data_IF_700700090734
#
_entry.id   IF_700700090734
#
_cell.length_a   1.000
_cell.length_b   1.000
_cell.length_c   1.000
_cell.angle_alpha   90.00
_cell.angle_beta   90.00
_cell.angle_gamma   90.00
#
_symmetry.space_group_name_H-M   'P 1'
#
loop_
_entity.id
_entity.type
_entity.pdbx_description
1 polymer ?
#
# COMPACT_ATOMS: atom_id res chain seq x y z
N UNK A 1 -45.30 29.91 15.83
CA UNK A 1 -44.10 29.28 15.19
C UNK A 1 -42.85 29.92 15.26
N UNK A 2 -43.14 31.39 15.02
CA UNK A 2 -41.28 31.51 14.60
C UNK A 2 -40.74 31.88 15.99
N UNK A 3 -41.08 31.49 17.33
CA UNK A 3 -40.23 31.92 18.44
C UNK A 3 -40.02 30.09 18.83
N UNK A 4 -40.64 29.19 18.36
CA UNK A 4 -40.53 27.71 18.79
C UNK A 4 -38.83 27.59 17.80
N UNK A 5 -38.88 28.06 17.01
CA UNK A 5 -37.81 27.59 15.87
C UNK A 5 -36.56 28.39 16.42
N UNK A 6 -36.83 29.95 16.43
CA UNK A 6 -35.38 30.38 17.60
C UNK A 6 -35.38 29.74 18.30
N UNK A 7 -36.15 29.32 19.46
CA UNK A 7 -35.89 28.32 20.71
C UNK A 7 -34.99 26.91 20.22
N UNK A 8 -35.14 26.74 19.40
CA UNK A 8 -34.38 25.02 18.64
C UNK A 8 -33.73 25.41 18.32
N UNK A 9 -33.35 26.52 17.46
CA UNK A 9 -32.36 27.18 16.69
C UNK A 9 -30.98 27.21 18.13
N UNK A 10 -31.26 28.32 18.55
CA UNK A 10 -30.10 28.33 19.79
C UNK A 10 -30.09 27.03 20.90
N UNK A 11 -30.64 25.84 20.94
CA UNK A 11 -30.44 25.07 21.52
C UNK A 11 -29.50 23.87 20.66
N UNK A 12 -29.62 23.80 19.79
CA UNK A 12 -28.82 23.17 18.77
C UNK A 12 -27.40 23.62 18.56
N UNK A 13 -27.37 24.90 18.67
CA UNK A 13 -26.01 25.92 18.28
C UNK A 13 -25.05 25.45 19.58
N UNK A 14 -26.22 25.87 20.86
CA UNK A 14 -25.28 25.43 22.06
C UNK A 14 -24.61 23.94 22.38
N UNK A 15 -25.58 22.80 22.06
CA UNK A 15 -25.16 21.46 21.81
C UNK A 15 -24.10 21.39 21.11
N UNK A 16 -23.80 22.00 19.87
CA UNK A 16 -22.53 21.66 19.13
C UNK A 16 -21.25 22.43 19.25
N UNK A 17 -21.58 23.61 20.18
CA UNK A 17 -20.40 24.25 20.77
C UNK A 17 -20.04 23.53 21.95
N UNK A 18 -20.81 22.88 23.03
CA UNK A 18 -20.47 22.41 24.07
C UNK A 18 -19.97 20.84 24.09
N UNK A 19 -19.93 20.37 22.92
CA UNK A 19 -19.64 19.04 22.08
C UNK A 19 -18.23 19.58 21.57
N UNK A 20 -17.64 20.25 21.23
CA UNK A 20 -16.72 20.70 20.50
C UNK A 20 -15.35 21.48 22.21
N UNK A 21 -16.22 21.76 23.33
CA UNK A 21 -15.18 22.15 24.35
C UNK A 21 -14.76 20.71 25.25
N UNK A 22 -15.11 19.65 25.12
CA UNK A 22 -14.63 18.39 25.67
C UNK A 22 -13.61 17.87 25.01
N UNK A 23 -12.94 18.34 23.37
CA UNK A 23 -12.06 17.86 23.21
C UNK A 23 -10.50 19.27 23.41
N UNK A 24 -11.27 20.68 24.21
CA UNK A 24 -9.85 20.76 24.58
C UNK A 24 -9.02 20.79 25.92
N UNK A 25 -9.19 20.17 26.98
CA UNK A 25 -9.16 19.83 28.10
C UNK A 25 -8.65 18.17 28.22
N UNK A 26 -9.00 17.26 27.22
CA UNK A 26 -7.84 16.32 27.79
C UNK A 26 -6.74 16.76 27.93
N UNK A 27 -6.20 15.83 28.54
CA UNK A 27 -4.39 15.75 28.91
C UNK A 27 -3.79 15.59 26.83
N UNK A 28 -2.89 16.00 26.57
CA UNK A 28 -2.51 15.41 25.45
C UNK A 28 -1.50 14.69 26.35
N UNK A 29 -2.34 13.23 26.28
CA UNK A 29 -1.76 12.08 26.37
C UNK A 29 -0.50 12.69 25.37
N UNK A 30 0.67 13.18 25.02
CA UNK A 30 2.27 12.86 24.46
C UNK A 30 2.06 11.62 25.44
N UNK A 31 2.32 10.26 24.90
CA UNK A 31 2.50 8.95 24.79
C UNK A 31 3.71 9.36 24.20
N UNK A 32 4.66 9.65 25.27
CA UNK A 32 6.62 9.33 24.75
C UNK A 32 6.36 8.14 25.08
N UNK A 33 6.29 7.61 23.82
CA UNK A 33 6.37 5.87 23.48
C UNK A 33 8.19 6.09 23.31
N UNK A 34 8.52 5.97 24.19
CA UNK A 34 10.34 5.98 24.45
C UNK A 34 10.51 4.09 23.47
N UNK A 35 10.01 4.17 22.18
CA UNK A 35 10.43 3.67 21.25
C UNK A 35 12.28 3.82 20.80
N UNK A 36 12.66 3.29 21.77
CA UNK A 36 14.28 3.26 21.53
C UNK A 36 14.22 2.65 19.93
N UNK A 37 14.97 3.89 18.96
CA UNK A 37 14.83 3.07 17.39
C UNK A 37 16.13 2.62 17.21
N UNK A 38 16.48 1.58 18.18
CA UNK A 38 17.82 0.90 17.85
C UNK A 38 17.81 -0.12 17.58
N UNK A 39 16.58 -1.05 17.20
CA UNK A 39 16.09 -1.99 16.24
C UNK A 39 15.22 -1.40 15.55
N UNK A 40 16.16 -0.39 14.72
CA UNK A 40 16.12 -0.68 12.78
C UNK A 40 15.78 -1.78 12.40
N UNK A 41 14.31 -2.11 12.18
CA UNK A 41 13.75 -2.71 12.22
C UNK A 41 14.76 -3.12 10.41
N UNK A 42 15.45 -4.09 10.14
CA UNK A 42 15.87 -4.34 8.54
C UNK A 42 14.79 -4.99 8.20
N UNK A 43 13.82 -4.17 7.34
CA UNK A 43 12.85 -4.63 6.13
C UNK A 43 13.39 -5.44 5.24
N UNK A 44 14.10 -6.15 5.71
CA UNK A 44 14.73 -7.20 4.54
C UNK A 44 13.67 -6.48 2.99
N UNK A 45 14.03 -5.48 2.28
CA UNK A 45 13.41 -5.23 1.20
C UNK A 45 13.10 -6.40 0.11
N UNK A 46 13.69 -7.51 0.50
CA UNK A 46 13.82 -9.14 -0.03
C UNK A 46 12.92 -9.48 0.40
N UNK A 47 12.09 -10.06 -0.83
CA UNK A 47 10.79 -10.62 -0.49
C UNK A 47 11.20 -12.02 0.17
N UNK A 48 10.31 -12.35 1.53
CA UNK A 48 10.45 -13.93 2.18
C UNK A 48 10.19 -14.86 1.61
N UNK A 49 10.36 -16.20 1.32
CA UNK A 49 9.44 -17.40 0.49
C UNK A 49 8.48 -17.54 1.78
N UNK A 50 7.14 -17.59 0.86
CA UNK A 50 5.86 -17.78 1.04
C UNK A 50 5.45 -18.93 1.76
N UNK A 51 6.49 -19.23 1.98
CA UNK A 51 6.44 -21.40 2.57
C UNK A 51 4.75 -21.63 1.46
N UNK A 52 4.79 -21.27 0.34
CA UNK A 52 3.81 -22.56 -0.99
C UNK A 52 4.40 -21.52 -2.37
N UNK A 53 4.43 -22.60 -3.01
CA UNK A 53 4.27 -21.96 -5.02
C UNK A 53 3.64 -20.95 -4.96
N UNK A 54 4.25 -19.80 -5.52
CA UNK A 54 3.91 -18.47 -6.16
C UNK A 54 4.03 -18.46 -7.66
N UNK A 55 3.05 -18.66 -8.26
CA UNK A 55 3.34 -18.29 -9.88
C UNK A 55 3.29 -16.86 -10.02
N UNK A 56 3.89 -15.93 -11.29
CA UNK A 56 4.12 -14.72 -11.24
C UNK A 56 3.90 -15.46 -13.47
N UNK A 57 3.33 -14.71 -13.64
CA UNK A 57 2.84 -14.58 -15.37
C UNK A 57 3.35 -12.95 -15.88
N UNK A 58 3.97 -12.94 -16.63
CA UNK A 58 4.40 -11.63 -17.19
C UNK A 58 4.33 -11.55 -19.03
N UNK A 59 3.19 -10.35 -19.03
CA UNK A 59 2.79 -10.10 -21.01
C UNK A 59 3.51 -8.72 -21.18
N UNK A 60 4.46 -9.32 -21.96
CA UNK A 60 5.14 -7.84 -22.90
C UNK A 60 4.77 -7.54 -24.07
N UNK A 61 5.33 -6.22 -24.47
CA UNK A 61 4.74 -6.22 -26.14
C UNK A 61 6.24 -5.06 -26.31
N UNK A 62 6.96 -5.10 -27.71
CA UNK A 62 7.79 -4.04 -28.23
C UNK A 62 7.17 -2.59 -28.43
N UNK A 63 5.74 -2.92 -28.85
CA UNK A 63 4.87 -2.05 -29.04
C UNK A 63 4.26 -1.03 -27.55
N UNK A 64 4.55 -1.69 -26.57
CA UNK A 64 4.12 -1.02 -25.42
C UNK A 64 5.31 -0.47 -24.47
N UNK A 65 5.74 0.96 -24.61
CA UNK A 65 6.70 1.45 -24.24
C UNK A 65 6.78 1.13 -22.59
N UNK A 66 6.07 1.17 -21.87
CA UNK A 66 6.06 1.04 -20.24
C UNK A 66 6.76 -0.99 -20.28
N UNK A 67 6.18 -1.29 -20.97
CA UNK A 67 6.63 -3.12 -21.22
C UNK A 67 7.87 -3.49 -21.90
N UNK A 68 8.11 -2.73 -22.83
CA UNK A 68 9.76 -3.15 -23.44
C UNK A 68 10.89 -3.68 -22.94
N UNK A 69 11.04 -3.76 -21.61
CA UNK A 69 12.13 -4.32 -20.84
C UNK A 69 11.64 -5.45 -20.48
N UNK A 70 10.77 -5.88 -20.33
CA UNK A 70 10.49 -7.22 -19.88
C UNK A 70 9.85 -7.25 -18.74
N UNK A 71 9.43 -8.33 -17.74
CA UNK A 71 9.07 -8.46 -16.54
C UNK A 71 10.28 -8.25 -15.71
N UNK A 72 9.57 -7.25 -14.57
CA UNK A 72 10.69 -6.68 -13.80
C UNK A 72 11.36 -7.13 -13.04
N UNK A 73 12.99 -6.29 -12.80
CA UNK A 73 13.98 -6.58 -12.35
C UNK A 73 13.95 -8.14 -10.96
N UNK A 74 12.95 -7.59 -9.99
CA UNK A 74 11.90 -8.41 -8.99
C UNK A 74 11.98 -9.75 -9.75
N UNK A 75 11.14 -10.02 -10.72
CA UNK A 75 10.71 -11.42 -10.95
C UNK A 75 11.70 -12.05 -11.06
N UNK A 76 12.70 -11.69 -11.83
CA UNK A 76 14.02 -12.44 -12.21
C UNK A 76 14.72 -12.61 -10.88
N UNK A 77 14.88 -11.84 -9.64
CA UNK A 77 15.46 -11.69 -8.24
C UNK A 77 14.62 -12.45 -7.78
N UNK A 78 13.37 -12.92 -7.55
CA UNK A 78 12.41 -13.63 -6.96
C UNK A 78 12.44 -15.23 -7.74
N UNK A 79 13.10 -15.61 -8.75
CA UNK A 79 12.83 -16.55 -9.49
C UNK A 79 14.29 -17.67 -9.15
N UNK A 80 15.39 -16.16 -8.93
CA UNK A 80 16.73 -16.59 -8.95
C UNK A 80 16.82 -17.26 -6.87
N UNK A 81 16.45 -16.46 -6.57
CA UNK A 81 16.58 -16.69 -5.06
C UNK A 81 15.72 -17.84 -4.02
N UNK A 82 14.27 -17.72 -4.70
CA UNK A 82 13.42 -18.98 -4.52
C UNK A 82 13.02 -19.79 -5.50
N UNK A 83 13.75 -20.37 -6.20
CA UNK A 83 13.48 -21.51 -7.65
C UNK A 83 12.62 -22.43 -7.17
N UNK A 84 12.09 -23.19 -6.10
CA UNK A 84 11.51 -24.08 -5.56
C UNK A 84 9.95 -23.55 -5.24
N UNK A 85 10.19 -22.27 -4.81
CA UNK A 85 8.73 -21.44 -4.79
C UNK A 85 8.37 -20.15 -5.43
N UNK A 86 8.85 -20.06 -6.11
CA UNK A 86 8.67 -19.20 -7.65
C UNK A 86 8.78 -19.23 -8.48
N UNK A 87 7.46 -19.41 -9.52
CA UNK A 87 7.35 -19.96 -10.90
C UNK A 87 7.15 -18.49 -11.73
N UNK A 88 8.09 -18.66 -12.81
CA UNK A 88 7.63 -17.23 -13.50
C UNK A 88 8.20 -17.78 -14.83
N UNK A 89 7.23 -17.16 -15.66
CA UNK A 89 6.47 -17.10 -16.72
C UNK A 89 6.68 -16.33 -17.35
N UNK A 90 7.49 -15.76 -18.99
CA UNK A 90 7.36 -14.13 -19.56
C UNK A 90 7.23 -14.72 -20.93
N UNK A 91 5.84 -13.86 -21.64
CA UNK A 91 5.67 -13.73 -22.70
C UNK A 91 5.73 -12.65 -23.22
N UNK A 92 6.26 -12.37 -24.48
CA UNK A 92 7.46 -11.02 -25.00
C UNK A 92 6.78 -11.12 -26.53
N UNK A 93 5.50 -10.44 -26.76
CA UNK A 93 5.02 -10.41 -28.41
C UNK A 93 6.71 -9.19 -29.00
N UNK A 94 7.00 -9.66 -30.19
CA UNK A 94 7.47 -8.94 -31.03
C UNK A 94 7.47 -8.83 -32.23
N UNK A 95 6.50 -8.48 -32.61
CA UNK A 95 5.92 -8.22 -33.94
C UNK A 95 5.44 -10.05 -34.86
N UNK A 96 4.70 -10.30 -33.94
CA UNK A 96 4.58 -11.25 -34.09
C UNK A 96 5.29 -12.68 -34.06
N UNK A 97 6.52 -12.84 -33.18
CA UNK A 97 7.56 -13.95 -32.96
C UNK A 97 7.57 -13.38 -31.61
N UNK A 98 7.52 -14.57 -30.72
CA UNK A 98 7.33 -15.05 -29.38
C UNK A 98 8.47 -15.18 -28.84
N UNK A 99 9.43 -13.99 -28.76
CA UNK A 99 10.73 -14.03 -28.02
C UNK A 99 10.91 -14.02 -27.07
N UNK A 100 12.27 -14.44 -26.44
CA UNK A 100 12.22 -14.59 -24.93
C UNK A 100 12.51 -12.44 -24.63
N UNK A 101 11.53 -12.65 -23.15
CA UNK A 101 11.40 -11.50 -22.76
C UNK A 101 13.45 -11.33 -22.85
N UNK A 102 13.26 -10.01 -22.68
CA UNK A 102 15.10 -9.21 -22.79
C UNK A 102 15.53 -9.40 -21.48
#
# INVERSE_FOLDING_TARGET
MKMLARLLALTITALFIGSTMTHFVGPLQFESDDNSLDDERVISRAATSPGHSVFAEYYGADWCPPCQNGGSPSHHALKSNFPDDYVYISYFESNGQGVSDP
#
